data_IF_892901920047
#
_entry.id   IF_892901920047
#
_cell.length_a   1.000
_cell.length_b   1.000
_cell.length_c   1.000
_cell.angle_alpha   90.00
_cell.angle_beta   90.00
_cell.angle_gamma   90.00
#
_symmetry.space_group_name_H-M   'P 1'
#
loop_
_entity.id
_entity.type
_entity.pdbx_description
1 polymer ?
#
# COMPACT_ATOMS: atom_id res chain seq x y z
N UNK A 1 -36.56 4.97 2.41
CA UNK A 1 -37.26 6.27 1.23
C UNK A 1 -36.88 6.19 -0.18
N UNK A 2 -37.30 5.69 -1.33
CA UNK A 2 -37.50 5.49 -2.31
C UNK A 2 -36.46 6.22 -3.63
N UNK A 3 -35.78 5.56 -3.84
CA UNK A 3 -34.62 5.96 -4.74
C UNK A 3 -35.06 6.72 -5.89
N UNK A 4 -36.28 6.90 -6.07
CA UNK A 4 -37.11 7.50 -7.02
C UNK A 4 -37.53 9.25 -6.69
N UNK A 5 -37.29 9.74 -5.48
CA UNK A 5 -37.34 10.68 -5.39
C UNK A 5 -36.01 11.27 -4.99
N UNK A 6 -34.55 10.45 -5.03
CA UNK A 6 -33.26 11.21 -5.07
C UNK A 6 -33.05 11.26 -7.00
N UNK A 7 -33.63 10.27 -7.55
CA UNK A 7 -33.53 10.90 -9.18
C UNK A 7 -34.43 12.19 -9.70
N UNK A 8 -35.51 12.51 -8.80
CA UNK A 8 -36.01 13.79 -8.98
C UNK A 8 -35.67 14.98 -8.68
N UNK A 9 -34.74 15.44 -7.59
CA UNK A 9 -34.18 16.25 -7.34
C UNK A 9 -32.79 16.93 -7.96
N UNK A 10 -32.38 16.15 -8.03
CA UNK A 10 -31.20 16.05 -9.41
C UNK A 10 -31.41 16.74 -10.74
N UNK A 11 -32.33 16.07 -11.29
CA UNK A 11 -32.76 16.30 -12.83
C UNK A 11 -33.54 18.00 -12.28
N UNK A 12 -33.79 18.43 -11.21
CA UNK A 12 -34.67 19.52 -11.11
C UNK A 12 -33.38 20.79 -10.52
N UNK A 13 -32.10 20.20 -10.49
CA UNK A 13 -31.17 20.86 -9.88
C UNK A 13 -30.64 21.45 -11.14
N UNK A 14 -30.84 20.33 -12.20
CA UNK A 14 -30.26 20.41 -14.10
C UNK A 14 -30.97 21.46 -14.56
N UNK A 15 -32.12 21.75 -14.57
CA UNK A 15 -33.07 22.18 -14.98
C UNK A 15 -32.87 23.75 -14.89
N UNK A 16 -32.81 23.72 -13.55
CA UNK A 16 -33.17 25.29 -12.78
C UNK A 16 -31.39 25.93 -13.23
N UNK A 17 -30.42 25.75 -13.01
CA UNK A 17 -29.17 26.04 -13.88
C UNK A 17 -29.05 26.42 -15.24
N UNK A 18 -29.80 25.74 -16.17
CA UNK A 18 -30.28 26.02 -17.62
C UNK A 18 -30.93 27.33 -17.48
N UNK A 19 -32.02 27.69 -17.28
CA UNK A 19 -32.41 28.53 -17.18
C UNK A 19 -31.72 29.65 -16.79
N UNK A 20 -31.35 29.82 -15.76
CA UNK A 20 -30.26 31.11 -15.15
C UNK A 20 -29.12 31.71 -16.86
N UNK A 21 -28.77 30.45 -16.95
CA UNK A 21 -27.76 31.04 -17.83
C UNK A 21 -28.22 31.07 -19.40
N UNK A 22 -29.91 30.95 -19.84
CA UNK A 22 -30.23 31.70 -21.25
C UNK A 22 -30.58 32.83 -20.42
N UNK A 23 -31.04 33.28 -19.38
CA UNK A 23 -31.54 34.51 -18.69
C UNK A 23 -30.09 35.60 -18.99
N UNK A 24 -28.59 35.26 -18.68
CA UNK A 24 -27.42 36.13 -18.88
C UNK A 24 -27.32 36.11 -20.13
N UNK A 25 -27.49 35.64 -21.34
CA UNK A 25 -27.18 36.24 -22.80
C UNK A 25 -28.18 37.15 -23.15
N UNK A 26 -29.54 37.27 -22.71
CA UNK A 26 -30.26 37.78 -23.38
C UNK A 26 -29.73 39.34 -23.23
N UNK A 27 -29.31 39.66 -21.87
CA UNK A 27 -28.52 41.27 -21.44
C UNK A 27 -28.05 42.09 -22.25
N UNK A 28 -27.43 41.19 -23.31
CA UNK A 28 -25.82 41.95 -23.68
C UNK A 28 -26.08 42.37 -25.03
N UNK A 29 -27.72 42.27 -25.45
CA UNK A 29 -27.91 43.10 -27.12
C UNK A 29 -27.86 44.74 -27.00
N UNK A 30 -27.83 45.67 -26.16
CA UNK A 30 -27.61 46.87 -26.64
C UNK A 30 -26.92 47.75 -26.35
N UNK A 31 -25.99 48.26 -27.16
CA UNK A 31 -24.95 49.19 -27.03
C UNK A 31 -24.08 49.97 -27.87
N UNK A 32 -24.42 50.05 -29.29
CA UNK A 32 -23.18 50.17 -30.63
C UNK A 32 -22.62 51.92 -30.32
N UNK A 33 -21.27 51.24 -29.89
CA UNK A 33 -20.41 52.69 -30.15
C UNK A 33 -19.05 52.39 -30.96
N UNK A 34 -18.99 52.85 -32.17
CA UNK A 34 -18.29 52.87 -33.23
C UNK A 34 -16.53 52.82 -32.32
N UNK A 35 -15.68 52.24 -32.24
CA UNK A 35 -14.13 52.54 -32.06
C UNK A 35 -13.28 51.69 -32.52
N UNK A 36 -12.93 52.14 -33.98
CA UNK A 36 -12.04 51.03 -34.79
C UNK A 36 -10.59 51.05 -34.16
N UNK A 37 -10.09 50.03 -33.38
CA UNK A 37 -9.14 50.07 -32.98
C UNK A 37 -8.47 48.46 -33.88
N UNK A 38 -7.78 48.57 -34.21
CA UNK A 38 -6.74 47.48 -34.58
C UNK A 38 -6.35 46.50 -33.27
N UNK A 39 -7.30 45.56 -33.46
CA UNK A 39 -7.04 44.05 -32.24
C UNK A 39 -6.44 43.47 -33.00
N UNK A 40 -4.78 43.44 -32.15
CA UNK A 40 -4.38 42.10 -32.01
C UNK A 40 -4.88 40.93 -31.89
N UNK A 41 -4.93 40.27 -32.58
CA UNK A 41 -5.37 38.48 -32.22
C UNK A 41 -5.03 38.17 -30.87
N UNK A 42 -5.20 38.44 -29.49
CA UNK A 42 -4.47 38.28 -28.81
C UNK A 42 -5.21 36.28 -28.73
N UNK A 43 -4.11 35.33 -29.33
CA UNK A 43 -4.91 33.89 -29.23
C UNK A 43 -4.87 33.54 -27.94
N UNK A 44 -6.07 33.65 -27.38
CA UNK A 44 -6.57 32.32 -26.67
C UNK A 44 -6.13 31.58 -26.22
N UNK A 45 -5.11 31.59 -24.94
CA UNK A 45 -4.78 30.04 -24.75
C UNK A 45 -5.48 28.33 -25.32
N UNK A 46 -5.09 27.93 -26.18
CA UNK A 46 -5.68 26.13 -26.52
C UNK A 46 -6.31 26.23 -24.75
N UNK A 47 -7.39 25.81 -25.20
CA UNK A 47 -8.23 25.16 -24.15
C UNK A 47 -7.62 24.04 -23.86
N UNK A 48 -7.52 23.54 -22.05
CA UNK A 48 -6.65 22.27 -22.03
C UNK A 48 -7.38 21.04 -22.40
N UNK A 49 -6.80 19.63 -22.54
CA UNK A 49 -7.12 18.48 -23.04
C UNK A 49 -7.83 17.88 -21.31
N UNK A 50 -8.91 16.76 -21.70
CA UNK A 50 -9.90 16.27 -20.86
C UNK A 50 -8.69 15.57 -20.10
N UNK A 51 -7.39 15.39 -20.64
CA UNK A 51 -7.03 14.25 -20.23
C UNK A 51 -5.35 15.38 -19.23
N UNK A 52 -5.47 16.55 -19.43
CA UNK A 52 -4.88 17.55 -19.23
C UNK A 52 -5.65 17.68 -17.59
N UNK A 53 -6.97 18.57 -17.68
CA UNK A 53 -7.75 18.48 -16.52
C UNK A 53 -7.93 17.50 -15.40
N UNK A 54 -7.99 16.14 -15.81
CA UNK A 54 -8.18 14.99 -14.93
C UNK A 54 -6.40 14.40 -14.63
N UNK A 55 -5.21 14.96 -15.29
CA UNK A 55 -4.29 14.52 -14.90
C UNK A 55 -3.72 16.00 -13.50
N UNK A 56 -4.46 16.87 -13.85
CA UNK A 56 -3.95 17.69 -12.91
C UNK A 56 -5.44 17.90 -11.70
N UNK A 57 -6.04 17.10 -11.74
CA UNK A 57 -7.24 17.57 -10.96
C UNK A 57 -8.27 18.71 -10.93
N UNK A 58 -8.26 18.86 -11.85
CA UNK A 58 -9.60 19.60 -12.55
C UNK A 58 -10.81 19.53 -12.71
N UNK A 59 -10.96 18.57 -11.62
CA UNK A 59 -12.42 17.71 -11.73
C UNK A 59 -13.62 18.13 -12.64
N UNK A 60 -13.89 19.35 -11.71
CA UNK A 60 -15.13 20.26 -12.31
C UNK A 60 -15.09 20.91 -13.57
N UNK A 61 -13.83 21.07 -13.91
CA UNK A 61 -13.64 22.07 -15.30
C UNK A 61 -13.71 20.06 -16.45
N UNK A 62 -13.42 19.16 -16.22
CA UNK A 62 -13.25 17.86 -17.05
C UNK A 62 -15.02 17.48 -17.29
N UNK A 63 -15.60 17.22 -16.16
CA UNK A 63 -16.78 16.99 -16.36
C UNK A 63 -17.60 18.02 -17.29
N UNK A 64 -17.49 19.52 -17.18
CA UNK A 64 -17.98 20.63 -18.17
C UNK A 64 -17.12 20.10 -19.68
N UNK A 65 -16.16 19.70 -19.42
CA UNK A 65 -15.69 19.34 -20.93
C UNK A 65 -16.71 17.76 -21.70
N UNK A 66 -16.74 16.81 -20.67
CA UNK A 66 -17.65 15.90 -20.70
C UNK A 66 -18.82 15.82 -21.41
N UNK A 67 -19.42 16.66 -20.32
CA UNK A 67 -20.78 17.12 -20.45
C UNK A 67 -20.94 17.77 -22.13
N UNK A 68 -20.56 18.69 -22.63
CA UNK A 68 -20.41 19.22 -23.63
C UNK A 68 -20.19 18.26 -24.97
N UNK A 69 -19.25 17.20 -24.72
CA UNK A 69 -19.12 16.33 -25.71
C UNK A 69 -19.78 15.14 -25.92
N UNK A 70 -20.26 14.66 -24.56
CA UNK A 70 -21.55 14.28 -24.72
C UNK A 70 -22.80 14.13 -25.62
N UNK A 71 -23.14 15.90 -25.30
CA UNK A 71 -24.03 16.34 -25.89
C UNK A 71 -23.98 16.13 -27.17
N UNK A 72 -22.94 16.88 -28.05
CA UNK A 72 -22.61 16.93 -28.84
C UNK A 72 -22.64 15.26 -30.11
N UNK A 73 -22.11 14.51 -29.55
CA UNK A 73 -21.99 12.98 -29.92
C UNK A 73 -24.16 12.65 -29.68
N UNK A 74 -24.77 12.57 -28.47
CA UNK A 74 -26.18 12.05 -29.10
C UNK A 74 -26.71 12.95 -29.69
N UNK A 75 -26.34 14.13 -30.08
CA UNK A 75 -26.91 15.07 -31.43
C UNK A 75 -26.77 14.52 -32.57
N UNK A 76 -25.85 13.83 -32.63
CA UNK A 76 -25.57 13.17 -33.83
C UNK A 76 -25.63 11.33 -34.00
N UNK A 77 -26.30 11.05 -32.86
CA UNK A 77 -26.21 9.63 -32.87
C UNK A 77 -25.25 8.68 -33.16
N UNK A 78 -24.13 8.88 -31.95
CA UNK A 78 -22.90 8.24 -31.91
C UNK A 78 -23.05 7.61 -31.03
N UNK A 79 -22.58 6.85 -30.28
CA UNK A 79 -22.18 5.89 -29.28
C UNK A 79 -21.30 6.67 -28.22
N UNK A 80 -21.60 6.98 -26.52
CA UNK A 80 -21.81 7.64 -26.02
C UNK A 80 -21.05 6.98 -24.69
N UNK A 81 -20.79 5.69 -24.61
CA UNK A 81 -20.82 5.28 -23.67
C UNK A 81 -19.47 4.81 -23.15
N UNK A 82 -18.80 5.33 -23.33
CA UNK A 82 -17.39 5.29 -23.07
C UNK A 82 -17.34 6.61 -22.49
N UNK A 83 -17.69 7.76 -23.20
CA UNK A 83 -17.46 9.07 -22.18
C UNK A 83 -18.01 9.39 -20.79
N UNK A 84 -19.87 8.22 -21.18
CA UNK A 84 -20.25 8.07 -19.79
C UNK A 84 -19.75 7.28 -18.87
N UNK A 85 -19.03 6.03 -18.99
CA UNK A 85 -18.04 5.79 -18.18
C UNK A 85 -17.34 6.32 -17.64
N UNK A 86 -16.12 7.36 -18.23
CA UNK A 86 -15.14 8.59 -17.95
C UNK A 86 -15.92 9.47 -16.99
N UNK A 87 -17.33 10.27 -17.75
CA UNK A 87 -17.76 10.71 -16.53
C UNK A 87 -18.24 10.36 -15.20
N UNK A 88 -18.67 9.29 -14.86
CA UNK A 88 -19.06 9.04 -13.75
C UNK A 88 -17.69 8.74 -13.46
N UNK A 89 -16.92 8.34 -13.80
CA UNK A 89 -15.58 8.11 -12.85
C UNK A 89 -14.98 9.48 -12.83
N UNK A 90 -14.92 10.97 -13.12
CA UNK A 90 -14.42 11.80 -12.84
C UNK A 90 -15.40 12.32 -11.83
N UNK A 91 -16.94 12.07 -11.90
CA UNK A 91 -17.54 12.48 -11.06
C UNK A 91 -16.92 11.92 -9.68
N UNK A 92 -17.13 10.75 -9.43
CA UNK A 92 -15.88 10.25 -8.34
C UNK A 92 -15.24 10.53 -7.65
N UNK A 93 -13.99 11.13 -8.75
CA UNK A 93 -12.67 11.80 -8.41
C UNK A 93 -13.49 13.03 -7.58
N UNK A 94 -14.24 13.30 -8.30
CA UNK A 94 -14.81 15.22 -7.93
C UNK A 94 -15.38 15.05 -6.08
N UNK A 95 -16.12 13.80 -5.75
CA UNK A 95 -16.48 13.64 -4.74
C UNK A 95 -14.94 13.28 -3.40
N UNK A 96 -14.57 12.52 -3.85
CA UNK A 96 -13.21 11.99 -3.27
C UNK A 96 -12.21 13.44 -3.07
N UNK A 97 -12.33 14.28 -4.13
CA UNK A 97 -11.54 15.60 -3.64
C UNK A 97 -11.88 16.31 -2.75
N UNK A 98 -13.40 16.52 -2.78
CA UNK A 98 -13.96 17.57 -1.90
C UNK A 98 -14.13 17.12 -0.64
N UNK A 99 -13.31 15.64 -0.39
CA UNK A 99 -14.09 14.86 1.13
C UNK A 99 -12.15 14.33 1.78
N UNK A 100 -11.24 15.02 0.52
CA UNK A 100 -9.89 14.81 1.10
C UNK A 100 -9.47 15.02 2.57
N UNK A 101 -8.97 13.59 2.75
CA UNK A 101 -8.27 13.85 4.41
C UNK A 101 -7.34 15.06 4.50
N UNK A 102 -7.51 15.50 6.07
CA UNK A 102 -6.36 16.29 6.56
C UNK A 102 -5.50 15.30 7.33
N UNK A 103 -3.92 15.26 6.48
CA UNK A 103 -3.56 13.80 7.23
C UNK A 103 -2.00 14.67 6.91
N UNK A 104 -0.99 14.30 7.95
CA UNK A 104 0.30 14.53 8.82
C UNK A 104 1.28 13.66 8.37
N UNK A 105 1.67 13.76 6.79
CA UNK A 105 2.66 13.24 6.51
C UNK A 105 4.27 13.65 7.05
N UNK A 106 4.74 12.29 7.57
CA UNK A 106 5.91 12.65 8.15
C UNK A 106 7.39 12.83 7.57
N UNK A 107 7.32 11.33 6.49
CA UNK A 107 8.46 11.17 5.59
C UNK A 107 7.83 10.70 4.34
N UNK A 108 8.86 10.23 3.36
CA UNK A 108 8.43 9.37 2.12
C UNK A 108 10.07 8.55 1.58
N UNK A 109 9.81 7.59 1.22
CA UNK A 109 10.91 7.07 0.67
C UNK A 109 10.35 6.44 -1.08
N UNK A 110 11.45 6.70 -1.91
CA UNK A 110 11.16 6.16 -3.21
C UNK A 110 12.13 5.16 -3.13
N UNK A 111 11.20 3.58 -3.46
CA UNK A 111 11.73 2.18 -3.29
C UNK A 111 11.18 1.39 -5.12
N UNK A 112 12.29 0.45 -5.08
CA UNK A 112 11.89 -0.24 -6.29
C UNK A 112 10.87 -1.15 -6.15
N UNK A 113 9.80 -1.05 -7.15
CA UNK A 113 8.69 -1.62 -6.99
C UNK A 113 8.74 -3.57 -5.93
N UNK A 114 9.73 -4.36 -5.97
CA UNK A 114 10.83 -5.91 -5.99
C UNK A 114 10.34 -5.27 -4.19
N UNK A 115 10.96 -4.38 -3.70
CA UNK A 115 11.59 -3.94 -2.33
C UNK A 115 10.59 -3.61 -1.66
N UNK A 116 9.22 -3.09 -2.28
CA UNK A 116 8.30 -2.19 -1.64
C UNK A 116 7.79 -2.60 -0.16
N UNK A 117 7.77 -4.14 0.04
CA UNK A 117 7.26 -4.86 1.25
C UNK A 117 7.92 -4.96 2.45
N UNK A 118 9.57 -5.55 1.81
CA UNK A 118 10.57 -5.99 2.59
C UNK A 118 11.65 -4.26 3.11
N UNK A 119 11.07 -3.72 2.71
CA UNK A 119 11.76 -2.73 3.29
C UNK A 119 11.56 -1.41 4.16
N UNK A 120 10.67 -2.07 4.62
CA UNK A 120 9.86 -0.67 5.36
C UNK A 120 10.27 -0.83 6.92
N UNK A 121 10.42 -0.17 7.79
CA UNK A 121 11.04 0.39 8.93
C UNK A 121 9.84 -0.01 9.85
N UNK A 122 8.38 -1.03 9.43
CA UNK A 122 8.13 -1.80 10.28
C UNK A 122 8.26 -2.25 11.58
N UNK A 123 6.92 -2.23 12.78
CA UNK A 123 7.25 -3.05 13.74
C UNK A 123 6.75 -4.26 13.61
N UNK A 124 7.69 -5.30 14.55
CA UNK A 124 7.35 -6.91 14.59
C UNK A 124 6.30 -7.07 15.00
N UNK A 125 5.39 -5.98 15.87
CA UNK A 125 3.94 -6.63 16.65
C UNK A 125 2.76 -6.57 15.47
N UNK A 126 3.22 -5.66 14.51
CA UNK A 126 2.16 -5.79 13.29
C UNK A 126 2.34 -7.26 12.79
N UNK A 127 3.05 -8.03 12.86
CA UNK A 127 3.00 -9.49 12.01
C UNK A 127 4.04 -9.32 11.15
N UNK A 128 3.85 -10.58 9.91
CA UNK A 128 4.64 -10.15 8.80
C UNK A 128 4.39 -10.00 7.52
N UNK A 129 4.79 -8.72 6.66
CA UNK A 129 4.52 -8.66 5.42
C UNK A 129 5.56 -8.62 4.55
N UNK A 130 5.31 -9.39 3.65
CA UNK A 130 5.79 -9.77 2.30
C UNK A 130 5.94 -10.42 1.32
N UNK A 131 6.41 -11.43 0.58
CA UNK A 131 6.21 -12.00 -0.61
C UNK A 131 5.57 -13.26 0.28
N UNK A 132 5.23 -14.17 -0.17
CA UNK A 132 4.87 -15.15 0.30
C UNK A 132 5.64 -16.93 0.58
N UNK A 133 7.41 -16.00 -0.10
CA UNK A 133 7.89 -16.82 -0.02
C UNK A 133 8.82 -16.19 1.42
N UNK A 134 8.81 -15.33 1.30
CA UNK A 134 9.38 -14.83 3.03
C UNK A 134 8.46 -14.98 4.03
N UNK A 135 7.11 -14.94 3.70
CA UNK A 135 6.16 -14.70 5.08
C UNK A 135 6.33 -16.02 5.42
N UNK A 136 5.83 -16.61 4.48
CA UNK A 136 5.69 -18.12 4.84
C UNK A 136 6.02 -19.17 3.94
N UNK A 137 7.31 -19.69 4.56
CA UNK A 137 7.97 -20.55 3.09
C UNK A 137 7.33 -22.07 3.14
N UNK A 138 6.39 -22.23 4.00
CA UNK A 138 6.03 -23.68 4.18
C UNK A 138 4.87 -24.11 3.44
N UNK A 139 4.05 -22.73 3.25
CA UNK A 139 3.05 -22.70 2.33
C UNK A 139 3.35 -22.36 1.06
N UNK A 140 4.85 -22.06 0.55
CA UNK A 140 5.19 -20.89 -0.52
C UNK A 140 5.58 -22.18 -1.60
N UNK A 141 6.09 -23.66 -0.70
CA UNK A 141 6.04 -24.63 -1.34
C UNK A 141 5.21 -25.38 -2.19
N UNK A 142 4.26 -25.09 -2.06
CA UNK A 142 2.75 -25.38 -2.59
C UNK A 142 2.47 -24.85 -3.68
N UNK A 143 2.62 -23.23 -3.82
CA UNK A 143 2.17 -22.28 -4.59
C UNK A 143 2.88 -22.58 -5.49
N UNK A 144 2.66 -22.19 -7.09
CA UNK A 144 3.95 -21.42 -8.19
C UNK A 144 3.81 -20.25 -7.79
N UNK A 145 4.72 -19.33 -8.28
CA UNK A 145 4.71 -18.29 -8.26
C UNK A 145 4.73 -17.52 -6.93
N UNK A 146 5.08 -18.06 -5.85
CA UNK A 146 5.14 -17.64 -4.15
C UNK A 146 5.93 -16.19 -4.49
N UNK A 147 7.11 -16.10 -4.77
CA UNK A 147 8.07 -14.96 -4.85
C UNK A 147 7.20 -13.46 -5.24
N UNK A 148 6.34 -13.64 -6.06
CA UNK A 148 5.35 -12.24 -6.35
C UNK A 148 4.00 -12.02 -5.39
N UNK A 149 4.11 -13.07 -4.85
CA UNK A 149 2.62 -13.21 -4.36
C UNK A 149 2.59 -12.47 -2.85
N UNK A 150 2.22 -11.20 -2.87
CA UNK A 150 1.89 -10.74 -1.57
C UNK A 150 1.06 -11.14 -0.72
N UNK A 151 2.14 -11.16 0.81
CA UNK A 151 1.45 -12.15 1.59
C UNK A 151 1.37 -11.14 3.06
N UNK A 152 0.22 -11.69 3.89
CA UNK A 152 0.36 -11.00 5.38
C UNK A 152 0.02 -12.19 6.63
N UNK A 153 1.07 -12.37 7.47
CA UNK A 153 0.92 -13.20 8.10
C UNK A 153 0.52 -12.23 9.75
N UNK A 154 -0.36 -12.35 10.87
CA UNK A 154 -0.39 -11.76 11.60
C UNK A 154 0.50 -12.22 13.36
N UNK A 155 0.72 -11.44 13.84
CA UNK A 155 1.71 -11.31 14.71
C UNK A 155 2.01 -13.05 15.90
N UNK A 156 0.54 -13.63 15.30
CA UNK A 156 0.11 -14.49 16.25
C UNK A 156 0.63 -16.28 15.52
N UNK A 157 1.42 -15.82 14.32
CA UNK A 157 1.13 -17.01 13.68
C UNK A 157 0.44 -17.79 13.35
N UNK A 158 -1.31 -17.71 13.18
CA UNK A 158 -1.82 -18.63 13.66
C UNK A 158 -2.96 -17.78 11.85
N UNK A 159 -2.63 -16.95 11.63
CA UNK A 159 -3.39 -16.66 9.99
C UNK A 159 -2.31 -15.75 9.10
N UNK A 160 -2.58 -16.56 8.31
CA UNK A 160 -2.04 -15.73 6.58
C UNK A 160 -3.24 -15.85 5.60
N UNK A 161 -2.58 -14.69 5.49
CA UNK A 161 -3.36 -13.57 4.15
C UNK A 161 -2.72 -13.83 2.60
N UNK A 162 -3.08 -14.19 1.52
CA UNK A 162 -2.48 -14.36 0.59
C UNK A 162 -2.70 -13.75 -0.77
N UNK A 163 -2.13 -13.96 -1.58
CA UNK A 163 -2.92 -13.14 -2.61
C UNK A 163 -2.33 -14.18 -3.71
N UNK A 164 -3.50 -15.24 -4.68
CA UNK A 164 -3.77 -15.75 -5.34
C UNK A 164 -3.91 -15.88 -6.86
N UNK A 165 -3.58 -16.56 -7.91
CA UNK A 165 -4.56 -16.58 -8.99
C UNK A 165 -6.35 -17.72 -8.53
N UNK A 166 -7.28 -17.23 -9.79
CA UNK A 166 -8.23 -17.82 -9.16
C UNK A 166 -8.09 -18.80 -10.84
N UNK A 167 -8.98 -19.51 -10.85
CA UNK A 167 -9.39 -20.68 -11.81
C UNK A 167 -9.02 -19.60 -13.33
N UNK A 168 -9.62 -18.60 -13.10
CA UNK A 168 -9.47 -17.73 -14.66
C UNK A 168 -8.11 -16.64 -14.93
N UNK A 169 -7.10 -17.11 -13.78
CA UNK A 169 -5.81 -16.43 -14.05
C UNK A 169 -5.93 -14.87 -13.16
N UNK A 170 -7.07 -14.79 -12.30
CA UNK A 170 -7.22 -13.31 -11.91
C UNK A 170 -6.52 -13.51 -10.48
N UNK A 171 -5.63 -12.34 -10.19
CA UNK A 171 -4.96 -12.29 -8.80
C UNK A 171 -6.43 -12.07 -7.66
N UNK A 172 -6.76 -13.02 -6.69
CA UNK A 172 -7.86 -13.35 -5.92
C UNK A 172 -6.62 -13.16 -4.10
N UNK A 173 -7.84 -12.53 -2.80
CA UNK A 173 -7.09 -12.79 -1.88
C UNK A 173 -7.66 -14.05 -1.38
N UNK A 174 -6.95 -14.97 -0.42
CA UNK A 174 -7.10 -16.18 0.26
C UNK A 174 -6.78 -15.90 1.44
N UNK A 175 -7.27 -16.66 2.48
CA UNK A 175 -6.75 -17.01 4.15
C UNK A 175 -6.02 -18.27 4.09
N UNK A 176 -5.01 -18.59 5.12
CA UNK A 176 -4.50 -20.03 5.57
C UNK A 176 -5.11 -19.81 7.23
N UNK A 177 -5.29 -20.73 7.84
CA UNK A 177 -5.71 -20.80 9.19
C UNK A 177 -3.77 -21.80 9.67
N UNK A 178 -3.52 -21.53 10.51
CA UNK A 178 -2.50 -22.76 11.08
C UNK A 178 -2.96 -23.51 12.52
N UNK A 179 -3.41 -24.68 12.30
CA UNK A 179 -4.20 -25.33 13.20
C UNK A 179 -2.87 -26.48 13.79
N UNK A 180 -2.45 -26.48 14.88
CA UNK A 180 -1.46 -27.14 15.71
C UNK A 180 0.04 -27.15 14.93
N UNK A 181 0.37 -26.22 14.00
CA UNK A 181 1.89 -26.23 13.20
C UNK A 181 1.36 -26.91 11.77
N UNK A 182 -0.06 -26.78 11.46
CA UNK A 182 -0.47 -27.51 10.18
C UNK A 182 -1.32 -26.58 9.66
N UNK A 183 -0.68 -25.78 8.25
CA UNK A 183 -1.28 -24.42 7.72
C UNK A 183 -2.29 -25.76 7.11
N UNK A 184 -3.85 -24.94 6.90
CA UNK A 184 -5.06 -24.83 5.88
C UNK A 184 -4.57 -25.02 4.26
N UNK A 185 -5.53 -25.60 3.57
CA UNK A 185 -5.37 -24.81 2.03
C UNK A 185 -5.79 -23.57 1.86
N UNK A 186 -5.75 -23.04 0.65
CA UNK A 186 -5.76 -21.91 0.76
C UNK A 186 -7.59 -21.57 0.18
N UNK A 187 -8.38 -20.68 1.07
CA UNK A 187 -9.79 -20.39 1.08
C UNK A 187 -9.65 -18.96 0.51
N UNK A 188 -10.61 -18.47 -0.80
CA UNK A 188 -11.27 -17.51 -0.97
C UNK A 188 -11.96 -16.88 0.18
N UNK A 189 -11.34 -15.85 0.24
CA UNK A 189 -12.16 -14.63 1.21
C UNK A 189 -13.97 -14.23 1.06
N UNK A 190 -14.33 -14.84 1.55
CA UNK A 190 -15.71 -14.26 1.40
C UNK A 190 -16.09 -12.87 1.89
N UNK A 191 -17.29 -12.28 0.49
CA UNK A 191 -17.11 -11.11 0.54
C UNK A 191 -16.64 -9.95 -0.05
N UNK A 192 -15.00 -10.32 -0.41
CA UNK A 192 -14.63 -10.20 -1.15
C UNK A 192 -14.22 -10.59 -2.28
N UNK A 193 -13.81 -11.61 -2.27
CA UNK A 193 -12.84 -12.80 -3.42
C UNK A 193 -13.82 -12.61 -5.01
N UNK A 194 -15.17 -12.85 -4.81
CA UNK A 194 -16.23 -12.51 -5.60
C UNK A 194 -16.36 -11.27 -6.37
N UNK A 195 -15.93 -10.29 -6.27
CA UNK A 195 -15.40 -8.83 -6.31
C UNK A 195 -14.77 -8.95 -7.81
N UNK A 196 -15.05 -7.85 -8.44
CA UNK A 196 -14.49 -8.26 -9.96
C UNK A 196 -13.14 -7.01 -9.99
N UNK A 197 -12.30 -7.49 -10.59
CA UNK A 197 -10.59 -7.34 -10.91
C UNK A 197 -9.77 -8.03 -9.99
N UNK A 198 -8.16 -7.67 -9.88
CA UNK A 198 -7.43 -8.13 -9.17
C UNK A 198 -7.44 -7.22 -8.11
N UNK A 199 -6.79 -8.43 -7.13
CA UNK A 199 -7.03 -8.14 -5.67
C UNK A 199 -5.51 -8.42 -5.03
N UNK A 200 -4.57 -7.61 -4.23
CA UNK A 200 -3.78 -8.13 -3.63
C UNK A 200 -3.36 -6.82 -2.30
N UNK A 201 -1.96 -7.18 -1.78
CA UNK A 201 -1.47 -6.82 -0.48
C UNK A 201 -2.36 -6.21 0.43
N UNK A 202 -3.12 -7.19 1.02
CA UNK A 202 -3.46 -7.74 2.50
C UNK A 202 -3.10 -7.43 3.69
N UNK A 203 -3.82 -6.49 4.74
CA UNK A 203 -2.98 -6.37 5.98
C UNK A 203 -4.53 -6.51 7.21
N UNK A 204 -4.20 -6.75 7.82
CA UNK A 204 -5.11 -7.07 9.08
C UNK A 204 -4.93 -6.67 10.33
N UNK A 205 -5.49 -5.38 10.93
CA UNK A 205 -5.05 -4.79 12.30
C UNK A 205 -5.10 -5.64 13.17
N UNK A 206 -4.53 -5.48 14.09
CA UNK A 206 -4.60 -6.19 15.78
C UNK A 206 -5.88 -6.23 16.04
N UNK A 207 -6.96 -5.60 16.20
CA UNK A 207 -8.12 -5.81 16.20
C UNK A 207 -8.82 -7.38 15.72
N UNK A 208 -8.31 -7.55 14.74
CA UNK A 208 -8.79 -8.74 14.02
C UNK A 208 -10.03 -8.78 13.09
N UNK A 209 -10.17 -7.52 13.07
CA UNK A 209 -11.53 -6.94 12.45
C UNK A 209 -11.23 -6.18 11.18
N UNK A 210 -10.57 -5.12 11.42
CA UNK A 210 -10.56 -3.79 10.08
C UNK A 210 -9.17 -4.49 9.02
N UNK A 211 -9.67 -5.31 7.61
CA UNK A 211 -9.04 -5.68 6.70
C UNK A 211 -8.71 -4.06 5.70
N UNK A 212 -7.63 -4.10 5.46
CA UNK A 212 -7.22 -3.01 4.20
C UNK A 212 -6.57 -3.80 3.29
N UNK A 213 -6.83 -3.70 1.95
CA UNK A 213 -6.68 -4.49 0.31
C UNK A 213 -6.29 -3.42 -0.33
N UNK A 214 -5.40 -3.92 -1.78
CA UNK A 214 -5.83 -3.11 -2.48
C UNK A 214 -6.60 -3.43 -3.80
N UNK A 215 -7.36 -3.59 -4.87
CA UNK A 215 -8.16 -3.79 -5.99
C UNK A 215 -8.29 -2.97 -7.08
N UNK A 216 -8.14 -3.74 -8.45
CA UNK A 216 -8.43 -2.63 -9.44
C UNK A 216 -9.92 -3.36 -9.91
N UNK A 217 -10.77 -2.64 -8.94
CA UNK A 217 -12.12 -2.01 -9.72
C UNK A 217 -12.85 -1.25 -10.67
N UNK A 218 -13.48 -1.39 -11.24
CA UNK A 218 -14.39 -0.90 -11.68
C UNK A 218 -14.87 0.88 -11.30
N UNK A 219 -14.93 0.13 -9.83
CA UNK A 219 -15.96 1.93 -9.10
C UNK A 219 -14.78 2.53 -8.36
N UNK A 220 -13.18 2.03 -8.82
CA UNK A 220 -11.99 2.71 -8.72
C UNK A 220 -12.28 4.02 -9.87
N UNK A 221 -10.59 4.80 -8.65
CA UNK A 221 -10.69 6.00 -9.42
C UNK A 221 -9.01 5.66 -10.33
N UNK A 222 -8.16 5.24 -9.91
CA UNK A 222 -7.34 4.82 -10.36
C UNK A 222 -6.81 3.09 -11.10
N UNK A 223 -5.88 2.83 -10.92
CA UNK A 223 -5.15 1.54 -11.12
C UNK A 223 -5.94 0.38 -10.31
N UNK A 224 -4.44 0.21 -9.12
CA UNK A 224 -4.90 -0.28 -7.77
C UNK A 224 -5.38 1.10 -7.29
N UNK A 225 -6.58 0.35 -6.24
CA UNK A 225 -7.09 1.59 -5.35
C UNK A 225 -7.39 0.69 -3.65
N UNK A 226 -6.65 1.45 -2.71
CA UNK A 226 -6.85 1.20 -1.51
C UNK A 226 -8.32 0.74 -1.15
N UNK A 227 -8.89 -0.41 -0.52
CA UNK A 227 -9.93 -0.58 0.11
C UNK A 227 -10.01 -0.92 2.02
N UNK A 228 -10.88 -0.65 2.90
CA UNK A 228 -10.91 -1.21 3.98
C UNK A 228 -12.22 -1.58 3.98
N UNK A 229 -12.40 -3.00 4.72
CA UNK A 229 -13.65 -3.73 5.07
C UNK A 229 -13.54 -4.13 6.47
N UNK A 230 -14.27 -4.73 6.96
CA UNK A 230 -14.25 -5.31 7.87
C UNK A 230 -14.86 -6.63 8.34
N UNK A 231 -14.08 -7.58 8.95
CA UNK A 231 -14.28 -9.38 9.13
C UNK A 231 -15.52 -9.23 10.11
N UNK A 232 -16.67 -10.23 10.02
CA UNK A 232 -17.75 -10.31 10.76
C UNK A 232 -17.41 -11.79 10.78
N UNK A 233 -17.57 -11.65 12.35
CA UNK A 233 -16.68 -13.56 12.95
C UNK A 233 -17.92 -14.71 13.10
N UNK A 234 -19.24 -13.94 13.56
CA UNK A 234 -20.51 -14.55 13.66
C UNK A 234 -20.64 -15.48 11.79
N UNK A 235 -20.25 -14.53 11.00
CA UNK A 235 -20.92 -15.26 9.21
C UNK A 235 -19.75 -15.48 9.00
N UNK A 236 -18.52 -15.09 9.27
CA UNK A 236 -17.31 -16.09 8.40
C UNK A 236 -16.77 -15.10 7.27
N UNK A 237 -17.42 -13.99 6.73
CA UNK A 237 -17.47 -12.99 6.34
C UNK A 237 -16.47 -11.73 6.26
N UNK A 238 -16.42 -10.82 5.22
CA UNK A 238 -15.90 -9.78 5.01
C UNK A 238 -17.08 -9.40 4.74
N UNK A 239 -17.72 -7.68 5.71
CA UNK A 239 -18.64 -7.13 4.59
C UNK A 239 -17.55 -6.19 3.81
N UNK A 240 -19.07 -5.41 3.09
CA UNK A 240 -18.68 -4.33 1.77
C UNK A 240 -17.67 -3.91 1.88
N UNK A 241 -16.76 -3.51 1.15
CA UNK A 241 -15.72 -2.78 0.90
C UNK A 241 -15.87 -1.55 0.87
N UNK A 242 -15.36 -0.62 1.32
CA UNK A 242 -15.12 1.04 1.16
C UNK A 242 -13.65 1.48 0.94
N UNK A 243 -13.95 2.17 -0.16
CA UNK A 243 -12.51 3.08 -1.02
C UNK A 243 -12.07 3.74 -0.20
N UNK A 244 -10.83 3.90 0.18
CA UNK A 244 -10.44 5.17 1.20
C UNK A 244 -10.44 6.25 0.28
N UNK A 245 -10.21 7.25 0.57
CA UNK A 245 -10.19 8.67 -0.09
C UNK A 245 -9.36 9.16 -0.23
N UNK A 246 -9.21 10.22 -0.74
CA UNK A 246 -7.80 11.11 -1.14
C UNK A 246 -7.46 11.19 0.27
N UNK A 247 -5.87 11.39 0.61
CA UNK A 247 -4.94 11.54 -0.69
C UNK A 247 -4.21 9.92 -0.61
N UNK A 248 -5.06 8.98 0.11
CA UNK A 248 -4.64 7.23 -0.10
C UNK A 248 -5.12 6.94 -1.46
N UNK A 249 -5.66 7.08 -1.87
CA UNK A 249 -6.17 6.67 -3.35
C UNK A 249 -5.88 7.86 -4.17
N UNK A 250 -5.73 8.24 -5.39
CA UNK A 250 -5.31 8.71 -6.70
C UNK A 250 -5.71 8.24 -7.76
N UNK A 251 -5.32 8.59 -8.79
CA UNK A 251 -5.84 8.39 -10.14
C UNK A 251 -4.47 7.09 -11.15
N UNK A 252 -3.18 6.68 -9.50
CA UNK A 252 -2.21 5.75 -9.96
C UNK A 252 -2.39 4.55 -9.51
N UNK A 253 -1.28 3.46 -9.60
CA UNK A 253 -1.42 2.06 -8.69
C UNK A 253 -1.37 2.87 -7.22
N UNK A 254 -2.20 2.39 -6.10
CA UNK A 254 -2.21 2.48 -4.78
C UNK A 254 -1.95 1.22 -4.23
N UNK A 255 -1.13 0.85 -3.56
CA UNK A 255 -0.62 -0.64 -3.36
C UNK A 255 -1.25 -1.44 -1.97
N UNK A 256 -0.51 -0.82 -0.85
CA UNK A 256 -1.04 -0.99 1.11
C UNK A 256 -1.27 0.26 1.13
N UNK A 257 -2.01 -0.13 2.38
CA UNK A 257 -2.40 0.70 3.50
C UNK A 257 -1.92 -0.24 4.80
N UNK A 258 -0.64 0.26 5.70
CA UNK A 258 -0.17 -0.31 6.97
C UNK A 258 -0.35 0.11 8.12
N UNK A 259 -0.98 0.09 9.21
CA UNK A 259 -0.78 0.73 10.54
C UNK A 259 -0.14 0.12 11.80
N UNK A 260 0.97 0.94 11.80
CA UNK A 260 1.83 0.09 12.92
C UNK A 260 1.28 0.66 14.23
N UNK A 261 -0.02 0.08 15.06
CA UNK A 261 -0.01 0.57 16.11
C UNK A 261 0.91 0.36 17.16
N UNK A 262 2.22 0.13 17.27
CA UNK A 262 2.64 -0.22 18.03
C UNK A 262 3.81 1.18 18.16
N UNK A 263 4.35 1.81 16.81
CA UNK A 263 4.67 2.93 16.76
C UNK A 263 3.86 4.66 16.53
N UNK A 264 2.52 3.68 16.47
CA UNK A 264 1.37 4.77 16.11
C UNK A 264 1.69 5.93 14.70
N UNK A 265 1.99 4.81 13.56
CA UNK A 265 2.63 5.09 12.40
C UNK A 265 1.69 4.34 11.02
N UNK A 266 1.03 5.13 10.42
CA UNK A 266 0.78 4.64 9.53
C UNK A 266 1.82 4.55 7.83
N UNK A 267 1.74 3.84 6.66
CA UNK A 267 2.08 4.20 5.67
C UNK A 267 1.36 3.45 4.71
N UNK A 268 1.52 3.83 3.51
CA UNK A 268 0.93 3.55 2.33
C UNK A 268 2.05 3.68 0.92
N UNK A 269 1.50 2.61 -0.28
CA UNK A 269 2.13 2.66 -1.23
C UNK A 269 1.82 3.26 -2.69
N UNK A 270 2.31 3.88 -3.50
CA UNK A 270 1.57 4.11 -4.54
C UNK A 270 2.79 4.48 -5.74
N UNK A 271 2.51 4.96 -7.08
CA UNK A 271 3.44 4.68 -7.92
C UNK A 271 3.26 6.38 -8.79
N UNK A 272 2.07 6.88 -8.38
CA UNK A 272 1.89 8.56 -8.31
C UNK A 272 3.18 9.08 -8.98
N UNK A 273 3.44 9.74 -9.98
CA UNK A 273 4.79 10.61 -10.71
C UNK A 273 5.64 9.92 -10.05
N UNK A 274 6.09 8.59 -10.37
CA UNK A 274 7.20 7.47 -9.90
C UNK A 274 7.61 7.34 -11.24
N UNK A 275 8.83 6.42 -11.68
CA UNK A 275 9.14 5.60 -12.72
C UNK A 275 8.72 4.32 -12.74
N UNK A 276 8.53 3.68 -13.92
CA UNK A 276 7.95 2.95 -14.00
C UNK A 276 8.16 1.37 -13.13
N UNK A 277 9.31 0.94 -12.55
CA UNK A 277 9.78 0.16 -11.77
C UNK A 277 9.69 0.41 -10.37
N UNK A 278 9.34 2.03 -9.89
CA UNK A 278 9.34 2.37 -8.88
C UNK A 278 8.10 3.03 -7.73
N UNK A 279 8.18 3.02 -6.74
CA UNK A 279 6.75 3.64 -6.21
C UNK A 279 7.33 4.04 -5.10
N UNK A 280 6.68 5.29 -4.25
CA UNK A 280 6.76 6.09 -3.31
C UNK A 280 5.77 5.47 -2.26
N UNK A 281 6.45 5.13 -0.79
CA UNK A 281 6.16 5.23 0.66
C UNK A 281 5.59 6.04 0.81
N UNK A 282 4.67 6.85 1.42
CA UNK A 282 4.66 7.51 2.38
C UNK A 282 4.40 7.25 3.73
N UNK A 283 5.22 7.94 4.91
CA UNK A 283 4.58 7.36 6.23
C UNK A 283 3.84 8.39 6.71
N UNK A 284 2.94 8.51 7.73
CA UNK A 284 1.95 9.35 7.94
C UNK A 284 1.84 8.91 9.98
N UNK A 285 1.23 10.34 10.40
CA UNK A 285 0.41 10.64 11.35
C UNK A 285 -1.01 9.73 11.19
N UNK A 286 -1.43 9.00 11.83
CA UNK A 286 -2.92 8.43 11.87
C UNK A 286 -4.10 9.52 12.43
N UNK A 287 -5.07 9.53 12.36
CA UNK A 287 -5.70 10.49 12.94
C UNK A 287 -6.87 9.58 13.82
N UNK A 288 -7.07 10.20 15.04
CA UNK A 288 -8.26 9.07 15.88
C UNK A 288 -9.70 9.37 15.29
N UNK A 289 -9.79 9.92 14.90
CA UNK A 289 -11.16 9.99 13.86
C UNK A 289 -10.78 10.99 12.66
N UNK A 290 -11.30 10.37 11.57
CA UNK A 290 -11.42 10.84 10.56
C UNK A 290 -11.14 12.68 9.95
N UNK A 291 -10.55 13.01 9.77
CA UNK A 291 -10.33 14.28 9.64
C UNK A 291 -10.54 14.67 8.18
N UNK A 292 -11.32 16.33 7.25
CA UNK A 292 -10.93 16.17 5.88
C UNK A 292 -10.75 17.87 5.91
N UNK A 293 -10.19 18.04 5.45
CA UNK A 293 -10.46 19.66 4.64
C UNK A 293 -11.41 20.21 4.47
N UNK A 294 -11.57 21.44 5.35
CA UNK A 294 -12.86 22.13 5.30
C UNK A 294 -12.86 22.99 3.80
N UNK A 295 -13.93 23.03 3.33
CA UNK A 295 -13.86 23.55 1.78
C UNK A 295 -14.02 24.90 1.96
N UNK A 296 -14.21 25.42 2.79
CA UNK A 296 -14.14 26.56 3.12
C UNK A 296 -12.87 27.96 3.72
N UNK A 297 -12.23 26.66 4.02
CA UNK A 297 -11.06 27.14 4.22
C UNK A 297 -9.42 27.07 3.53
N UNK A 298 -9.89 26.58 2.38
CA UNK A 298 -8.56 26.37 1.77
C UNK A 298 -9.65 26.90 -0.05
N UNK A 299 -8.37 27.36 -0.60
CA UNK A 299 -8.91 27.04 -1.98
C UNK A 299 -8.94 26.08 -3.26
N UNK A 300 -9.27 25.55 -4.18
CA UNK A 300 -9.28 24.18 -4.73
C UNK A 300 -8.02 24.22 -5.05
N UNK A 301 -7.02 24.81 -5.90
CA UNK A 301 -5.58 24.64 -5.96
C UNK A 301 -4.85 24.45 -4.30
N UNK A 302 -4.78 24.69 -3.44
CA UNK A 302 -4.32 24.02 -2.29
C UNK A 302 -4.98 22.25 -1.62
N UNK A 303 -6.41 22.58 -1.79
CA UNK A 303 -7.07 20.90 -2.03
C UNK A 303 -6.34 20.15 -2.74
N UNK A 304 -6.02 20.57 -3.74
CA UNK A 304 -5.86 19.81 -5.12
C UNK A 304 -4.53 19.34 -4.75
N UNK A 305 -3.24 20.31 -4.28
CA UNK A 305 -2.02 20.06 -3.56
C UNK A 305 -1.77 18.90 -2.45
N UNK A 306 -3.14 19.24 -1.78
CA UNK A 306 -2.83 18.19 -0.69
C UNK A 306 -3.75 16.72 -1.47
N UNK A 307 -4.18 16.66 -2.15
CA UNK A 307 -4.76 15.52 -2.37
C UNK A 307 -3.63 14.68 -3.16
N UNK A 308 -2.96 15.42 -3.95
CA UNK A 308 -2.10 14.57 -5.14
C UNK A 308 -0.93 14.80 -4.05
N UNK A 309 -0.39 14.99 -2.66
CA UNK A 309 0.58 15.02 -1.80
C UNK A 309 1.90 16.15 -2.89
N UNK A 310 1.13 17.14 -2.90
CA UNK A 310 2.63 17.81 -3.98
C UNK A 310 4.04 18.13 -3.01
N UNK A 311 3.53 18.39 -1.94
CA UNK A 311 4.73 18.61 -0.58
C UNK A 311 4.19 18.09 0.74
N UNK A 312 4.68 17.04 1.38
CA UNK A 312 4.48 16.25 2.59
C UNK A 312 4.63 17.83 3.40
N UNK A 313 5.54 18.86 3.36
CA UNK A 313 6.09 19.73 4.17
C UNK A 313 4.47 20.72 4.21
N UNK A 314 3.75 20.57 3.29
CA UNK A 314 2.43 21.66 3.41
C UNK A 314 1.14 21.01 4.32
N UNK A 315 1.42 19.46 4.88
CA UNK A 315 0.49 18.80 5.52
C UNK A 315 1.17 19.09 6.97
N UNK A 316 2.48 19.96 7.51
CA UNK A 316 2.92 19.91 8.78
C UNK A 316 2.03 20.99 9.57
N UNK A 317 1.70 20.83 10.81
CA UNK A 317 0.84 21.74 11.59
C UNK A 317 1.51 22.26 12.65
N UNK A 318 2.37 21.06 12.63
CA UNK A 318 3.71 20.90 14.07
C UNK A 318 4.87 20.16 13.58
N UNK A 319 5.70 20.96 13.26
CA UNK A 319 7.32 20.19 12.61
C UNK A 319 8.23 19.47 14.17
N UNK A 320 8.04 20.32 15.57
CA UNK A 320 8.49 18.93 16.40
C UNK A 320 7.66 17.52 16.34
N UNK A 321 6.18 17.51 16.50
CA UNK A 321 5.83 16.06 16.50
C UNK A 321 6.36 15.72 15.44
N UNK A 322 6.57 16.20 14.29
CA UNK A 322 6.99 15.74 12.73
C UNK A 322 8.27 14.97 12.95
N UNK A 323 9.17 15.65 13.52
CA UNK A 323 10.33 15.29 13.59
C UNK A 323 10.11 14.01 14.79
N UNK A 324 9.69 14.22 16.28
CA UNK A 324 9.40 12.91 16.90
C UNK A 324 9.34 11.57 16.34
N UNK A 325 7.91 11.85 15.92
CA UNK A 325 7.23 10.72 14.87
C UNK A 325 7.83 10.44 13.94
N UNK A 326 9.51 11.06 13.08
CA UNK A 326 9.78 10.62 12.05
C UNK A 326 11.64 9.95 12.80
N UNK A 327 11.50 10.32 14.11
CA UNK A 327 12.59 9.78 14.98
C UNK A 327 12.30 8.04 15.62
N UNK A 328 10.89 8.12 16.04
CA UNK A 328 10.28 6.67 16.35
C UNK A 328 10.03 6.17 14.95
N UNK A 329 10.13 6.54 13.88
CA UNK A 329 9.82 5.70 12.22
C UNK A 329 11.15 4.89 12.45
N UNK A 330 11.96 5.49 12.71
CA UNK A 330 13.46 4.84 12.62
C UNK A 330 14.01 4.69 13.75
N UNK A 331 13.87 4.34 14.68
CA UNK A 331 14.15 3.47 15.84
C UNK A 331 14.02 2.40 15.75
N UNK A 332 15.37 1.32 16.04
CA UNK A 332 15.58 0.55 15.40
C UNK A 332 14.71 -0.20 16.86
N UNK A 333 13.60 -1.06 16.40
CA UNK A 333 13.04 -1.77 17.57
C UNK A 333 14.44 -2.72 18.38
N UNK A 334 14.24 -2.02 19.33
CA UNK A 334 14.90 -2.79 20.75
C UNK A 334 14.52 -3.98 21.08
N UNK A 335 13.28 -4.07 20.28
CA UNK A 335 13.11 -5.97 20.52
C UNK A 335 13.55 -6.79 19.58
N UNK A 336 13.26 -6.01 18.09
CA UNK A 336 13.99 -6.54 17.35
C UNK A 336 15.30 -6.93 16.72
N UNK A 337 15.93 -6.31 17.68
CA UNK A 337 17.91 -6.97 17.30
C UNK A 337 18.07 -7.19 19.05
N UNK A 338 16.86 -7.79 19.47
CA UNK A 338 16.94 -9.74 20.35
C UNK A 338 16.28 -10.30 19.55
N UNK A 339 17.54 -10.73 18.38
CA UNK A 339 17.04 -11.88 17.27
C UNK A 339 16.17 -12.49 18.41
N UNK A 340 14.89 -12.96 18.55
CA UNK A 340 14.16 -13.76 19.25
C UNK A 340 15.03 -15.23 18.76
N UNK A 341 15.85 -15.88 19.06
CA UNK A 341 16.33 -17.02 19.13
C UNK A 341 15.89 -17.87 19.61
N UNK A 342 14.98 -18.85 18.66
CA UNK A 342 14.85 -19.91 19.21
C UNK A 342 15.65 -21.30 19.55
N UNK A 343 15.82 -21.33 21.14
CA UNK A 343 16.85 -22.14 21.95
C UNK A 343 16.24 -23.84 21.95
N UNK A 344 15.67 -24.62 20.88
CA UNK A 344 15.03 -25.68 21.12
C UNK A 344 16.32 -26.66 22.31
N UNK A 345 15.78 -27.06 22.85
CA UNK A 345 16.42 -28.08 23.63
C UNK A 345 16.52 -29.44 23.40
N UNK A 346 15.02 -29.35 23.94
CA UNK A 346 13.92 -30.89 23.06
C UNK A 346 12.65 -30.82 22.98
N UNK A 347 11.89 -31.48 22.28
CA UNK A 347 10.32 -31.42 21.87
C UNK A 347 9.55 -30.70 22.72
N UNK A 348 9.67 -30.68 24.09
CA UNK A 348 8.98 -29.83 25.22
C UNK A 348 9.49 -28.73 25.64
N UNK A 349 11.17 -28.62 25.05
CA UNK A 349 11.36 -27.27 26.15
C UNK A 349 12.59 -26.17 24.88
N UNK A 350 11.89 -24.90 24.73
CA UNK A 350 11.86 -24.23 24.00
C UNK A 350 12.60 -22.55 24.57
N UNK A 351 13.90 -22.30 24.84
CA UNK A 351 14.04 -20.87 25.34
C UNK A 351 14.05 -20.00 24.04
N UNK A 352 13.44 -18.53 24.18
CA UNK A 352 13.47 -17.43 23.74
C UNK A 352 14.73 -16.19 24.51
N UNK A 353 15.49 -16.45 25.57
CA UNK A 353 16.29 -15.69 26.30
C UNK A 353 16.90 -16.23 26.97
N UNK A 354 18.27 -16.19 26.62
CA UNK A 354 19.63 -16.06 27.42
C UNK A 354 19.75 -16.90 29.17
N UNK A 355 18.52 -16.21 30.00
CA UNK A 355 18.39 -16.20 31.13
C UNK A 355 17.62 -17.18 31.02
N UNK A 356 16.82 -17.63 30.47
CA UNK A 356 15.93 -19.22 30.40
C UNK A 356 17.02 -20.52 30.88
N UNK A 357 18.61 -20.41 30.45
CA UNK A 357 19.02 -21.28 30.78
C UNK A 357 19.58 -21.56 32.15
N UNK A 358 19.52 -22.74 32.37
CA UNK A 358 19.67 -23.22 33.75
C UNK A 358 21.14 -23.19 34.15
N UNK A 359 21.74 -24.05 32.74
CA UNK A 359 23.61 -24.21 33.31
C UNK A 359 24.14 -22.86 32.54
N UNK A 360 24.68 -22.82 33.22
CA UNK A 360 26.26 -21.44 33.18
C UNK A 360 26.87 -21.47 31.53
N UNK A 361 27.37 -23.02 31.84
CA UNK A 361 28.01 -23.64 30.68
C UNK A 361 27.12 -23.49 29.37
N UNK A 362 26.07 -23.80 29.43
CA UNK A 362 24.67 -23.96 28.07
C UNK A 362 24.80 -22.17 27.46
N UNK A 363 24.35 -22.00 28.64
CA UNK A 363 24.36 -20.40 28.33
C UNK A 363 25.70 -19.56 27.41
N UNK A 364 26.40 -19.97 27.72
CA UNK A 364 28.05 -19.57 27.06
C UNK A 364 28.07 -19.96 25.77
N UNK A 365 27.83 -21.01 25.83
CA UNK A 365 27.53 -21.65 24.18
C UNK A 365 26.67 -20.75 23.22
N UNK A 366 25.80 -20.74 23.63
CA UNK A 366 24.33 -20.13 22.93
C UNK A 366 24.41 -18.86 23.08
N UNK A 367 25.50 -17.77 23.36
CA UNK A 367 25.94 -16.75 23.31
C UNK A 367 27.10 -16.90 22.49
N UNK A 368 27.81 -17.51 22.43
CA UNK A 368 28.90 -18.11 21.25
C UNK A 368 27.71 -18.27 19.97
N UNK A 369 26.88 -19.20 19.75
CA UNK A 369 25.79 -19.70 18.99
C UNK A 369 25.43 -18.94 18.35
N UNK A 370 24.66 -18.09 18.72
CA UNK A 370 24.49 -16.34 18.54
C UNK A 370 25.36 -15.51 17.68
N UNK A 371 26.19 -15.57 18.25
CA UNK A 371 27.87 -14.88 16.83
C UNK A 371 27.88 -15.57 15.94
N UNK A 372 28.21 -17.03 16.28
CA UNK A 372 28.48 -17.54 14.41
C UNK A 372 27.41 -17.28 13.98
N UNK A 373 26.39 -17.59 14.43
CA UNK A 373 24.32 -17.84 13.34
C UNK A 373 24.48 -16.20 12.63
N UNK A 374 24.63 -14.74 13.22
CA UNK A 374 24.58 -13.62 12.91
C UNK A 374 25.77 -13.66 11.54
N UNK A 375 26.83 -13.97 12.00
CA UNK A 375 28.31 -14.19 11.18
C UNK A 375 27.54 -14.85 9.80
N UNK A 376 27.14 -15.86 10.08
CA UNK A 376 26.61 -16.97 8.94
C UNK A 376 25.51 -16.41 8.19
N UNK A 377 24.87 -15.54 8.39
CA UNK A 377 23.48 -14.41 7.98
C UNK A 377 24.54 -13.54 7.17
N UNK A 378 25.58 -12.73 7.83
CA UNK A 378 26.25 -11.89 6.91
C UNK A 378 26.67 -12.20 5.60
N UNK A 379 27.52 -13.35 5.88
CA UNK A 379 28.63 -13.64 4.96
C UNK A 379 27.46 -14.53 4.08
N UNK A 380 26.05 -14.79 4.34
CA UNK A 380 25.16 -15.12 2.79
C UNK A 380 25.18 -14.24 2.31
N UNK A 381 24.55 -13.21 2.92
CA UNK A 381 24.34 -12.06 1.93
C UNK A 381 24.79 -10.71 1.15
N UNK A 382 26.11 -11.05 1.67
CA UNK A 382 27.51 -10.64 0.95
C UNK A 382 28.13 -11.79 -0.28
N UNK A 383 27.54 -13.07 0.15
CA UNK A 383 28.04 -14.15 -0.47
C UNK A 383 26.80 -13.32 -2.04
N UNK A 384 25.39 -13.29 -1.92
CA UNK A 384 24.28 -13.20 -2.72
C UNK A 384 24.76 -11.59 -3.54
N UNK A 385 25.23 -10.95 -2.72
CA UNK A 385 25.44 -9.73 -3.42
C UNK A 385 26.58 -9.49 -4.50
N UNK A 386 27.68 -10.65 -3.93
CA UNK A 386 28.95 -10.96 -5.05
C UNK A 386 28.39 -11.44 -6.11
N UNK A 387 27.27 -12.56 -5.97
CA UNK A 387 26.85 -13.10 -7.22
C UNK A 387 26.01 -12.26 -7.81
N UNK A 388 25.31 -11.55 -7.75
CA UNK A 388 24.66 -10.67 -8.48
C UNK A 388 25.65 -9.87 -9.23
N UNK A 389 26.77 -9.35 -8.71
CA UNK A 389 27.96 -8.73 -9.02
C UNK A 389 28.49 -9.39 -10.30
N UNK A 390 28.79 -10.25 -9.80
CA UNK A 390 29.54 -11.67 -11.21
C UNK A 390 28.57 -11.69 -12.03
N UNK A 391 27.25 -11.71 -12.14
CA UNK A 391 26.85 -12.08 -12.94
C UNK A 391 26.16 -10.84 -14.24
N UNK A 392 26.75 -9.39 -14.00
CA UNK A 392 26.78 -8.62 -14.49
C UNK A 392 28.12 -8.14 -15.17
N UNK A 393 29.15 -8.57 -14.94
CA UNK A 393 30.18 -8.77 -15.40
C UNK A 393 31.47 -9.45 -14.87
N UNK A 394 32.06 -10.74 -14.99
CA UNK A 394 32.58 -11.43 -14.87
C UNK A 394 34.16 -11.18 -14.43
N UNK A 395 34.69 -10.88 -13.13
CA UNK A 395 35.86 -11.07 -13.25
C UNK A 395 36.53 -12.24 -12.45
N UNK A 396 37.80 -12.69 -13.02
CA UNK A 396 38.66 -13.81 -12.06
C UNK A 396 38.74 -13.76 -10.79
N UNK A 397 39.30 -12.42 -10.17
CA UNK A 397 38.78 -12.30 -8.85
C UNK A 397 37.62 -12.39 -8.15
N UNK A 398 36.79 -11.95 -8.44
CA UNK A 398 35.14 -12.03 -7.99
C UNK A 398 34.96 -13.51 -7.99
N UNK A 399 35.35 -14.58 -8.74
CA UNK A 399 35.19 -15.78 -8.98
C UNK A 399 35.99 -16.42 -7.78
N UNK A 400 36.84 -15.98 -7.74
CA UNK A 400 38.01 -16.43 -6.60
C UNK A 400 37.22 -16.41 -5.03
N UNK A 401 37.03 -14.56 -4.86
CA UNK A 401 36.33 -14.41 -3.37
C UNK A 401 34.98 -14.78 -3.44
N UNK A 402 33.83 -15.05 -3.95
CA UNK A 402 32.90 -16.05 -4.13
C UNK A 402 33.25 -17.48 -3.68
N UNK A 403 33.96 -18.27 -4.56
CA UNK A 403 34.11 -19.75 -3.52
C UNK A 403 35.10 -19.48 -2.01
N UNK A 404 35.78 -18.33 -2.07
CA UNK A 404 36.42 -18.36 -0.52
C UNK A 404 35.08 -18.17 0.28
N UNK A 405 34.05 -17.78 0.16
CA UNK A 405 32.67 -17.46 0.80
C UNK A 405 31.98 -18.38 0.76
N UNK A 406 31.98 -19.68 -0.21
CA UNK A 406 30.86 -20.23 -0.05
C UNK A 406 31.68 -21.49 0.67
N UNK A 407 33.29 -21.91 0.78
CA UNK A 407 33.98 -22.39 1.47
C UNK A 407 33.98 -22.07 3.33
N UNK A 408 33.61 -20.46 3.64
CA UNK A 408 33.76 -20.42 4.79
C UNK A 408 32.27 -20.46 5.32
N UNK A 409 31.38 -20.17 4.43
CA UNK A 409 30.35 -20.54 5.13
C UNK A 409 29.36 -21.98 4.91
N UNK A 410 30.10 -22.73 4.49
CA UNK A 410 30.32 -24.31 4.55
C UNK A 410 30.80 -24.52 6.46
N UNK A 411 31.91 -24.01 6.55
CA UNK A 411 32.38 -24.20 7.33
C UNK A 411 32.09 -23.69 9.09
N UNK A 412 31.41 -22.71 8.71
CA UNK A 412 30.76 -21.82 9.43
C UNK A 412 29.42 -22.65 9.40
N UNK A 413 28.54 -22.83 9.44
CA UNK A 413 27.09 -23.87 9.27
C UNK A 413 27.59 -25.07 10.12
N UNK A 414 29.00 -25.84 9.59
CA UNK A 414 29.13 -26.95 11.02
C UNK A 414 29.70 -26.60 12.30
N UNK A 415 29.95 -24.81 12.06
CA UNK A 415 30.12 -24.66 13.38
C UNK A 415 29.19 -24.68 14.41
N UNK A 416 27.96 -23.90 13.80
CA UNK A 416 26.75 -23.31 13.93
C UNK A 416 26.08 -24.68 15.09
N UNK A 417 25.71 -26.18 14.10
CA UNK A 417 25.37 -26.94 14.05
C UNK A 417 25.79 -27.41 15.26
N UNK A 418 27.25 -27.66 15.35
CA UNK A 418 27.81 -28.32 16.33
C UNK A 418 27.74 -27.45 17.72
N UNK A 419 27.74 -26.43 17.69
CA UNK A 419 27.71 -25.53 18.69
C UNK A 419 25.96 -25.47 19.53
N UNK A 420 25.35 -25.60 18.53
CA UNK A 420 23.32 -25.68 18.48
C UNK A 420 23.51 -27.43 20.03
N UNK A 421 24.15 -28.46 18.85
CA UNK A 421 24.46 -29.62 19.57
C UNK A 421 24.73 -29.86 20.88
N UNK A 422 26.05 -28.94 21.55
CA UNK A 422 26.40 -28.93 22.30
C UNK A 422 25.86 -28.34 23.57
N UNK A 423 24.73 -26.96 23.28
CA UNK A 423 24.15 -26.54 23.94
C UNK A 423 23.15 -26.96 24.93
N UNK A 424 22.25 -27.94 23.61
CA UNK A 424 21.37 -29.05 24.06
C UNK A 424 21.72 -30.17 25.39
N UNK A 425 22.84 -30.24 24.60
CA UNK A 425 23.38 -31.50 25.68
C UNK A 425 23.92 -31.27 26.99
N UNK A 426 24.50 -29.85 26.75
CA UNK A 426 25.08 -29.04 27.84
C UNK A 426 23.75 -28.79 29.18
N UNK A 427 22.71 -28.29 28.90
CA UNK A 427 21.75 -27.93 29.14
C UNK A 427 20.73 -29.67 30.10
N UNK A 428 20.87 -30.09 28.73
CA UNK A 428 19.79 -31.30 29.37
C UNK A 428 20.86 -32.03 30.61
N UNK A 429 21.99 -32.09 30.50
CA UNK A 429 22.93 -32.77 31.46
C UNK A 429 23.05 -32.23 32.77
N UNK A 430 21.74 -31.53 33.52
CA UNK A 430 21.84 -30.77 34.32
C UNK A 430 20.77 -31.53 34.81
#
# INVERSE_FOLDING_TARGET
MNHQTLNKSVQLFSITKRAILICLCLACLSGNVFAQHKKEKVQSPPRPSLSELVSNYQFAEALELLEEEIEILEEKGKDISQLVAQEAQVERCLQMLSVTEDICFIDSVVLHKSQMLSALPLSSEIGHIGTLQQVCPEVAQQCDSADTMSAYMNSMEDCLYITMKDSVGIEKLYSCNNLMGTWTSPTPLDGIASLSGEQGYPFMLSDGVTFYYSAQHPDGIGGYDIYVTRYQPSENRFLTPELLNMPFNSLANDYFYIYDEGKDIGCFATDRRQAADSICVYFFLPNPERRIYQADSLDEAELRNYAQIRSIKDTWSNAEEVAQAKAELYKADVQSSQNTYRFIINDDIVYTQLEQFKSASARRIAEQWIQESERLATMQSELELLRKSYIKGASQQEQEKILQYESTIHQLRATVLRLEKNMRNTELAQ
#
